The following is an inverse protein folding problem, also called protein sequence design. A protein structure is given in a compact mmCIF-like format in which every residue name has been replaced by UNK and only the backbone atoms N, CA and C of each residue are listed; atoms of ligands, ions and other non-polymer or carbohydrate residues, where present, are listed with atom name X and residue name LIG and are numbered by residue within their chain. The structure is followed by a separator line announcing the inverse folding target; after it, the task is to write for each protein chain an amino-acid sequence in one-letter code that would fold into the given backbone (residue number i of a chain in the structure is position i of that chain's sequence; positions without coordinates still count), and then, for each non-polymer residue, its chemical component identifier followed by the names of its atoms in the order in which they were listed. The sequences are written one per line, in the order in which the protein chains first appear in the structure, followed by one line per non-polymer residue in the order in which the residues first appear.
data_IF_419785980636
#
_entry.id   IF_419785980636
#
_cell.length_a   1.000
_cell.length_b   1.000
_cell.length_c   1.000
_cell.angle_alpha   90.00
_cell.angle_beta   90.00
_cell.angle_gamma   90.00
#
_symmetry.space_group_name_H-M   'P 1'
#
loop_
_entity.id
_entity.type
_entity.pdbx_description
1 polymer ?
#
# COMPACT_ATOMS: atom_id res chain seq x y z
N UNK A 1 47.96 0.14 -11.50
CA UNK A 1 47.67 1.12 -9.59
C UNK A 1 48.07 2.56 -9.95
N UNK A 2 47.35 3.40 -10.61
CA UNK A 2 47.49 4.59 -10.67
C UNK A 2 47.23 5.69 -9.28
N UNK A 3 48.17 6.28 -8.67
CA UNK A 3 48.10 7.31 -7.75
C UNK A 3 46.72 8.08 -8.36
N UNK A 4 45.50 7.74 -8.03
CA UNK A 4 44.65 8.92 -7.95
C UNK A 4 44.83 9.73 -6.56
N UNK A 5 45.93 11.04 -6.82
CA UNK A 5 46.40 11.84 -5.98
C UNK A 5 44.55 12.80 -6.07
N UNK A 6 44.10 12.14 -5.16
CA UNK A 6 42.76 12.81 -4.37
C UNK A 6 42.92 14.31 -3.87
N UNK A 7 42.92 15.49 -5.16
CA UNK A 7 43.07 16.85 -4.99
C UNK A 7 41.52 17.45 -4.18
N UNK A 8 41.80 16.97 -3.05
CA UNK A 8 40.83 17.51 -2.18
C UNK A 8 41.14 19.00 -1.93
N UNK A 9 40.57 19.43 -2.60
CA UNK A 9 40.93 21.08 -2.56
C UNK A 9 40.78 21.53 -1.20
N UNK A 10 42.11 22.33 -0.40
CA UNK A 10 41.96 22.47 0.94
C UNK A 10 41.05 23.45 1.00
N UNK A 11 39.93 22.74 1.89
CA UNK A 11 38.95 23.62 2.83
C UNK A 11 39.70 24.78 3.43
N UNK A 12 39.63 25.80 3.85
CA UNK A 12 40.26 26.99 4.78
C UNK A 12 39.13 26.87 5.55
N UNK A 13 39.01 26.47 6.85
CA UNK A 13 37.89 26.54 7.90
C UNK A 13 37.81 27.71 8.66
N UNK A 14 37.57 28.84 7.95
CA UNK A 14 37.59 30.27 8.69
C UNK A 14 36.82 30.19 10.12
N UNK A 15 35.84 29.15 10.24
CA UNK A 15 34.59 29.40 11.16
C UNK A 15 35.26 28.48 12.08
N UNK A 16 36.09 27.69 12.24
CA UNK A 16 36.12 27.23 13.75
C UNK A 16 36.47 27.69 15.16
N UNK A 17 36.33 29.08 14.87
CA UNK A 17 36.48 30.16 16.47
C UNK A 17 35.53 29.93 16.92
N UNK A 18 35.83 29.93 18.59
CA UNK A 18 34.56 30.26 19.38
C UNK A 18 34.12 31.59 19.27
N UNK A 19 34.74 32.79 18.36
CA UNK A 19 33.83 33.93 18.15
C UNK A 19 33.59 33.59 17.17
N UNK A 20 32.66 32.71 16.14
CA UNK A 20 32.35 33.01 15.23
C UNK A 20 31.14 33.84 15.68
N UNK A 21 30.45 34.62 14.43
CA UNK A 21 28.56 35.32 14.80
C UNK A 21 27.77 34.64 14.62
N UNK A 22 27.95 33.36 13.93
CA UNK A 22 26.98 32.36 13.48
C UNK A 22 26.80 31.51 15.10
N UNK A 23 27.83 31.20 15.64
CA UNK A 23 27.49 30.71 17.26
C UNK A 23 27.36 31.79 18.30
N UNK A 24 27.30 33.23 17.89
CA UNK A 24 27.00 34.13 19.06
C UNK A 24 25.82 33.64 19.87
N UNK A 25 24.70 33.45 19.51
CA UNK A 25 23.95 32.89 21.09
C UNK A 25 24.17 31.84 21.80
N UNK A 26 25.40 30.92 21.15
CA UNK A 26 25.68 29.64 22.15
C UNK A 26 26.94 30.09 22.47
N UNK A 27 27.39 31.04 22.46
CA UNK A 27 28.80 31.60 22.47
C UNK A 27 29.02 32.46 23.91
N UNK A 28 27.44 33.13 24.13
CA UNK A 28 26.70 33.75 25.00
C UNK A 28 26.50 32.57 26.73
N UNK A 29 26.55 31.63 26.53
CA UNK A 29 26.16 31.06 27.29
C UNK A 29 26.00 29.11 27.37
N UNK A 30 27.69 28.80 26.71
CA UNK A 30 28.16 27.32 26.28
C UNK A 30 27.40 26.53 27.28
N UNK A 31 27.75 26.71 28.48
CA UNK A 31 27.32 25.83 29.52
C UNK A 31 25.63 25.04 29.66
N UNK A 32 24.68 26.41 29.49
CA UNK A 32 23.49 26.30 29.08
C UNK A 32 22.82 25.75 28.12
N UNK A 33 23.15 25.45 27.07
CA UNK A 33 23.56 24.88 25.92
C UNK A 33 23.36 23.63 25.97
N UNK A 34 25.21 23.19 26.44
CA UNK A 34 25.17 22.12 26.25
C UNK A 34 24.00 20.92 27.41
N UNK A 35 24.39 21.77 28.50
CA UNK A 35 23.44 21.11 29.46
C UNK A 35 21.47 20.97 29.08
N UNK A 36 21.05 21.51 28.14
CA UNK A 36 20.01 21.50 27.24
C UNK A 36 19.89 20.54 26.27
N UNK A 37 21.03 20.30 25.76
CA UNK A 37 21.28 19.31 25.07
C UNK A 37 21.97 18.13 25.55
N UNK A 38 22.56 18.16 26.55
CA UNK A 38 22.64 16.69 26.98
C UNK A 38 21.08 15.84 28.12
N UNK A 39 20.17 17.24 28.67
CA UNK A 39 19.34 16.79 28.91
C UNK A 39 18.49 15.79 27.94
N UNK A 40 18.00 16.43 26.77
CA UNK A 40 17.30 15.91 25.75
C UNK A 40 17.86 14.78 25.30
N UNK A 41 18.73 14.46 25.42
CA UNK A 41 19.39 13.01 24.89
C UNK A 41 19.54 11.67 26.29
N UNK A 42 19.25 12.07 27.67
CA UNK A 42 19.00 11.97 28.71
C UNK A 42 17.77 11.47 28.65
N UNK A 43 17.03 12.46 28.67
CA UNK A 43 15.06 11.96 28.46
C UNK A 43 14.79 11.01 27.37
N UNK A 44 15.70 11.06 26.28
CA UNK A 44 15.46 10.43 25.09
C UNK A 44 15.91 9.22 25.03
N UNK A 45 16.70 8.61 26.11
CA UNK A 45 17.71 7.72 26.48
C UNK A 45 16.86 6.53 27.38
N UNK A 46 15.93 6.97 28.49
CA UNK A 46 15.35 6.95 29.48
C UNK A 46 13.90 6.39 28.63
N UNK A 47 13.33 7.18 27.89
CA UNK A 47 12.45 6.58 27.59
C UNK A 47 12.55 5.31 26.46
N UNK A 48 13.55 5.17 25.32
CA UNK A 48 13.71 3.80 25.11
C UNK A 48 14.58 2.85 25.96
N UNK A 49 14.78 3.39 27.25
CA UNK A 49 14.91 2.31 28.20
C UNK A 49 13.75 1.74 28.56
N UNK A 50 12.68 2.55 28.43
CA UNK A 50 11.19 2.46 29.50
C UNK A 50 10.12 1.76 28.35
N UNK A 51 10.59 2.17 26.85
CA UNK A 51 10.43 1.03 26.11
C UNK A 51 10.52 -0.04 25.99
N UNK A 52 12.13 -0.59 25.73
CA UNK A 52 12.16 -1.98 26.36
C UNK A 52 11.63 -2.62 27.32
N UNK A 53 11.66 -1.87 28.73
CA UNK A 53 10.97 -2.79 29.39
C UNK A 53 9.41 -2.76 29.46
N UNK A 54 8.67 -2.05 28.33
CA UNK A 54 7.46 -2.11 28.50
C UNK A 54 6.94 -3.14 27.34
N UNK A 55 8.17 -3.10 26.67
CA UNK A 55 7.99 -4.19 25.49
C UNK A 55 8.07 -5.26 25.98
N UNK A 56 8.91 -5.59 27.29
CA UNK A 56 9.39 -7.18 27.97
C UNK A 56 8.24 -7.45 28.28
N UNK A 57 7.66 -6.52 29.37
CA UNK A 57 6.12 -6.88 30.31
C UNK A 57 4.94 -6.54 29.41
N UNK A 58 4.97 -7.18 27.84
CA UNK A 58 4.12 -6.83 27.14
C UNK A 58 2.88 -6.07 27.44
N UNK A 59 3.45 -4.48 27.60
CA UNK A 59 2.52 -3.23 27.52
C UNK A 59 1.72 -2.99 26.68
N UNK A 60 0.27 -2.32 27.28
CA UNK A 60 -0.40 -1.39 25.77
C UNK A 60 -0.05 -0.98 24.91
N UNK A 61 -0.49 -1.13 23.37
CA UNK A 61 0.61 -0.86 22.52
C UNK A 61 0.19 0.97 22.57
N UNK A 62 -0.44 1.59 23.13
CA UNK A 62 -0.74 3.59 23.79
C UNK A 62 0.84 3.65 24.40
N UNK A 63 1.43 2.83 25.53
CA UNK A 63 2.55 2.65 26.07
C UNK A 63 3.69 2.56 25.58
N UNK A 64 3.48 2.33 24.59
CA UNK A 64 5.21 1.36 23.56
C UNK A 64 4.55 2.83 22.47
N UNK A 65 4.28 2.78 22.09
CA UNK A 65 3.88 4.38 21.46
C UNK A 65 4.51 5.48 21.80
N UNK A 66 4.46 5.50 22.98
CA UNK A 66 4.44 7.09 23.61
C UNK A 66 5.83 7.02 23.81
N UNK A 67 6.51 6.10 24.58
CA UNK A 67 8.01 5.53 24.78
C UNK A 67 8.56 5.88 23.93
N UNK A 68 8.56 4.98 22.82
CA UNK A 68 9.34 4.78 21.48
C UNK A 68 9.40 6.44 20.86
N UNK A 69 8.25 7.00 20.53
CA UNK A 69 8.00 8.11 19.83
C UNK A 69 8.34 9.50 20.95
N UNK A 70 8.20 9.52 21.93
CA UNK A 70 9.05 10.16 23.39
C UNK A 70 10.59 10.01 23.10
N UNK A 71 11.15 8.97 22.86
CA UNK A 71 12.24 8.78 22.78
C UNK A 71 13.29 9.38 21.63
N UNK A 72 12.34 9.04 20.41
CA UNK A 72 13.13 9.25 19.24
C UNK A 72 12.61 10.77 18.95
N UNK A 73 11.93 11.56 19.55
CA UNK A 73 11.71 12.88 19.83
C UNK A 73 12.38 13.70 20.49
N UNK A 74 12.55 13.33 21.61
CA UNK A 74 13.98 14.32 22.26
C UNK A 74 15.35 13.79 21.77
N UNK A 75 15.62 12.66 20.90
CA UNK A 75 16.73 12.83 20.34
C UNK A 75 16.98 13.33 19.11
N UNK A 76 15.77 13.45 18.22
CA UNK A 76 15.40 14.77 17.01
C UNK A 76 15.52 15.98 18.00
N UNK A 77 15.16 16.48 18.44
CA UNK A 77 15.28 17.64 19.04
C UNK A 77 17.03 17.65 19.83
N UNK A 78 17.62 16.79 20.43
CA UNK A 78 18.94 16.88 20.89
C UNK A 78 20.15 17.17 19.44
N UNK A 79 19.92 16.49 18.74
CA UNK A 79 20.51 16.03 17.56
C UNK A 79 20.41 17.48 16.67
N UNK A 80 18.97 17.78 16.22
CA UNK A 80 19.15 19.49 15.61
C UNK A 80 19.64 20.41 16.27
N UNK A 81 19.58 20.67 17.75
CA UNK A 81 19.87 21.23 18.92
C UNK A 81 21.51 21.68 18.72
N UNK A 82 21.97 20.11 18.69
CA UNK A 82 23.57 20.28 18.48
C UNK A 82 23.97 20.44 17.19
N UNK A 83 23.72 20.34 15.84
CA UNK A 83 23.98 20.82 14.86
C UNK A 83 23.61 22.16 14.53
N UNK A 84 22.60 22.55 15.07
CA UNK A 84 22.09 24.16 15.01
C UNK A 84 23.34 25.27 16.20
N UNK A 85 23.84 24.43 17.56
CA UNK A 85 24.02 25.58 18.32
C UNK A 85 25.75 25.11 18.47
N UNK A 86 25.98 24.09 18.28
CA UNK A 86 27.73 23.19 18.68
C UNK A 86 28.34 23.07 17.49
N UNK A 87 27.94 23.09 16.10
CA UNK A 87 28.28 22.83 14.94
C UNK A 87 28.40 24.16 14.53
N UNK A 88 30.44 23.61 13.67
CA UNK A 88 30.39 25.10 13.23
C UNK A 88 29.63 25.56 11.48
N UNK A 89 29.40 26.74 11.57
CA UNK A 89 28.74 26.99 10.39
C UNK A 89 29.26 28.15 9.53
N UNK A 90 29.82 27.28 8.57
CA UNK A 90 30.37 28.34 7.40
C UNK A 90 29.77 28.12 6.16
N UNK A 91 30.07 28.97 5.33
CA UNK A 91 29.84 29.17 3.96
C UNK A 91 30.87 28.34 3.42
N UNK A 92 30.23 26.84 3.33
CA UNK A 92 31.34 25.67 2.17
C UNK A 92 30.81 25.74 1.13
N UNK A 93 32.08 26.34 0.36
CA UNK A 93 31.81 26.64 -1.30
C UNK A 93 32.73 25.22 -1.73
N UNK A 94 32.08 24.69 -2.37
CA UNK A 94 32.67 22.85 -3.34
C UNK A 94 32.61 23.66 -4.92
N UNK A 95 33.20 24.08 -5.58
CA UNK A 95 32.94 24.07 -7.24
C UNK A 95 32.64 22.74 -7.48
N UNK A 96 31.60 22.75 -8.23
CA UNK A 96 30.75 21.64 -9.18
C UNK A 96 31.68 21.16 -9.93
N UNK A 97 31.77 19.99 -10.09
CA UNK A 97 32.67 19.38 -11.27
C UNK A 97 32.11 19.49 -12.20
N UNK A 98 32.02 19.72 -13.73
CA UNK A 98 31.51 19.52 -14.43
C UNK A 98 31.18 17.67 -14.94
N UNK A 99 29.91 17.52 -15.04
CA UNK A 99 29.43 15.85 -15.18
C UNK A 99 29.32 15.68 -16.33
N UNK A 100 29.52 16.88 -17.32
CA UNK A 100 29.81 15.97 -18.82
C UNK A 100 31.39 16.19 -18.67
N UNK A 101 31.80 14.89 -19.44
CA UNK A 101 32.39 14.07 -19.96
C UNK A 101 33.33 15.21 -21.31
N UNK A 102 34.67 15.06 -21.05
CA UNK A 102 35.39 15.93 -22.14
C UNK A 102 34.96 14.65 -23.56
N UNK A 103 35.46 16.18 -24.90
CA UNK A 103 35.24 14.87 -25.93
C UNK A 103 36.02 13.95 -25.89
N UNK A 104 36.90 14.14 -25.46
CA UNK A 104 38.06 12.89 -25.67
C UNK A 104 37.88 12.07 -25.07
N UNK A 105 37.54 11.86 -23.85
CA UNK A 105 37.21 10.55 -23.04
C UNK A 105 35.89 10.24 -23.90
N UNK A 106 34.52 10.74 -23.98
CA UNK A 106 33.65 9.96 -24.86
C UNK A 106 34.34 9.79 -26.12
N UNK A 107 34.91 10.09 -27.06
CA UNK A 107 35.83 9.39 -28.27
C UNK A 107 36.24 8.14 -27.84
N UNK A 108 37.35 8.03 -26.91
CA UNK A 108 38.19 7.27 -26.29
C UNK A 108 37.63 5.79 -25.99
N UNK A 109 36.50 6.29 -24.72
CA UNK A 109 35.33 5.53 -24.59
C UNK A 109 34.46 4.57 -25.99
N UNK A 110 33.93 5.45 -26.91
CA UNK A 110 33.23 4.77 -27.91
C UNK A 110 34.39 4.48 -28.77
N UNK A 111 35.75 4.43 -29.02
CA UNK A 111 36.66 3.88 -29.81
C UNK A 111 36.98 2.23 -28.91
N UNK A 112 36.81 1.58 -27.37
CA UNK A 112 37.03 1.00 -26.69
C UNK A 112 35.97 0.34 -26.66
N UNK A 113 34.94 0.68 -26.88
CA UNK A 113 33.74 0.05 -27.56
C UNK A 113 33.50 -1.25 -28.48
N UNK A 114 34.27 -0.63 -29.60
CA UNK A 114 33.96 -1.04 -30.70
C UNK A 114 35.31 -1.00 -31.07
N UNK A 115 36.09 -1.45 -30.72
CA UNK A 115 37.10 -2.14 -30.80
C UNK A 115 37.66 -3.51 -29.87
N UNK A 116 36.35 -3.54 -28.95
CA UNK A 116 36.66 -4.60 -28.01
C UNK A 116 35.29 -5.38 -28.28
N UNK A 117 34.07 -4.92 -29.02
CA UNK A 117 33.11 -6.03 -28.93
C UNK A 117 32.62 -6.11 -30.56
N UNK A 118 32.73 -4.17 -31.38
CA UNK A 118 31.88 -4.29 -32.17
C UNK A 118 32.17 -5.18 -33.70
N UNK A 119 33.43 -4.99 -33.37
CA UNK A 119 33.95 -5.69 -34.61
C UNK A 119 34.05 -7.40 -34.50
N UNK A 120 33.74 -8.16 -33.44
CA UNK A 120 33.29 -9.56 -33.01
C UNK A 120 31.98 -9.99 -33.45
N UNK A 121 31.03 -8.33 -32.91
CA UNK A 121 29.37 -9.27 -33.52
C UNK A 121 29.03 -9.00 -34.63
N UNK A 122 29.37 -7.90 -35.18
CA UNK A 122 29.15 -7.34 -36.81
C UNK A 122 29.50 -8.65 -38.20
N UNK A 123 30.52 -9.26 -37.54
CA UNK A 123 31.60 -10.21 -38.68
C UNK A 123 30.50 -11.59 -38.50
N UNK A 124 29.98 -11.81 -37.25
CA UNK A 124 29.41 -13.40 -36.95
C UNK A 124 27.54 -13.49 -36.59
N UNK A 125 27.08 -12.69 -38.29
CA UNK A 125 25.63 -12.36 -38.23
C UNK A 125 24.84 -13.45 -37.81
N UNK A 126 25.02 -15.09 -37.62
CA UNK A 126 24.60 -15.97 -38.01
C UNK A 126 24.22 -16.06 -36.45
N UNK A 127 25.81 -16.24 -35.81
CA UNK A 127 25.47 -16.37 -34.36
C UNK A 127 24.77 -15.07 -33.43
N UNK A 128 24.66 -13.92 -34.11
CA UNK A 128 24.09 -12.54 -33.38
C UNK A 128 22.78 -13.40 -33.52
N UNK A 129 22.38 -13.62 -34.83
CA UNK A 129 20.93 -14.11 -35.32
C UNK A 129 19.99 -14.76 -34.25
N UNK A 130 20.69 -16.27 -33.98
CA UNK A 130 21.02 -17.03 -33.20
C UNK A 130 20.54 -16.78 -31.58
N UNK A 131 21.48 -15.55 -31.43
CA UNK A 131 21.16 -15.21 -29.70
C UNK A 131 19.89 -14.07 -29.29
N UNK A 132 19.89 -13.32 -31.29
CA UNK A 132 18.51 -13.04 -30.74
C UNK A 132 17.48 -13.51 -31.01
N UNK A 133 17.27 -14.52 -31.55
CA UNK A 133 15.96 -15.51 -31.56
C UNK A 133 16.29 -16.19 -30.52
N UNK A 134 17.16 -16.57 -29.93
CA UNK A 134 17.13 -17.44 -28.69
C UNK A 134 16.40 -16.76 -27.48
N UNK A 135 16.95 -14.70 -27.44
CA UNK A 135 16.78 -14.09 -25.70
C UNK A 135 14.83 -13.86 -26.71
N UNK A 136 14.97 -13.49 -28.07
CA UNK A 136 13.34 -13.33 -28.17
C UNK A 136 12.18 -14.12 -27.78
N UNK A 137 12.63 -15.88 -27.97
CA UNK A 137 11.77 -16.89 -27.94
C UNK A 137 11.86 -17.07 -26.19
N UNK A 138 12.81 -17.09 -25.80
CA UNK A 138 13.01 -17.06 -24.38
C UNK A 138 11.83 -16.04 -23.71
N UNK A 139 12.12 -14.75 -24.26
CA UNK A 139 11.24 -13.79 -23.65
C UNK A 139 10.01 -13.58 -23.58
N UNK A 140 9.75 -14.53 -24.79
CA UNK A 140 8.35 -14.93 -24.84
C UNK A 140 7.45 -15.67 -23.93
N UNK A 141 8.25 -16.65 -23.99
CA UNK A 141 8.34 -18.07 -22.84
C UNK A 141 8.32 -17.76 -21.38
N UNK A 142 9.11 -16.73 -21.05
CA UNK A 142 9.36 -16.11 -19.64
C UNK A 142 7.82 -15.70 -19.22
N UNK A 143 7.07 -14.65 -20.61
CA UNK A 143 6.18 -13.59 -20.32
C UNK A 143 5.05 -14.29 -19.98
N UNK A 144 5.04 -15.79 -20.83
CA UNK A 144 3.76 -16.47 -21.05
C UNK A 144 3.09 -16.71 -19.85
N UNK A 145 3.54 -17.34 -18.53
CA UNK A 145 3.73 -18.04 -17.64
C UNK A 145 2.76 -16.71 -16.61
N UNK A 146 3.88 -15.66 -16.72
CA UNK A 146 3.19 -13.99 -15.61
C UNK A 146 1.86 -14.13 -16.24
N UNK A 147 1.86 -13.96 -17.81
CA UNK A 147 0.07 -13.63 -17.51
C UNK A 147 -1.21 -14.57 -17.78
N UNK A 148 -0.66 -15.83 -17.91
CA UNK A 148 -1.46 -17.35 -17.75
C UNK A 148 -1.76 -17.51 -16.37
N UNK A 149 -0.86 -17.22 -15.55
CA UNK A 149 -0.85 -17.32 -13.89
C UNK A 149 -1.88 -16.37 -13.25
N UNK A 150 -2.14 -15.35 -13.87
CA UNK A 150 -3.10 -14.26 -13.43
C UNK A 150 -4.52 -14.49 -13.13
N UNK A 151 -4.46 -15.93 -12.78
CA UNK A 151 -6.20 -16.72 -12.41
C UNK A 151 -6.90 -17.32 -13.52
N UNK A 152 -7.71 -17.93 -13.75
CA UNK A 152 -8.94 -18.48 -14.29
C UNK A 152 -9.61 -17.58 -14.63
N UNK A 153 -9.93 -17.19 -16.11
CA UNK A 153 -10.77 -16.60 -16.95
C UNK A 153 -12.02 -16.70 -16.43
N UNK A 154 -13.02 -15.96 -16.22
CA UNK A 154 -14.38 -15.66 -15.73
C UNK A 154 -15.01 -16.24 -16.73
N UNK A 155 -14.84 -16.93 -18.20
CA UNK A 155 -16.18 -17.42 -19.03
C UNK A 155 -17.86 -16.85 -18.38
N UNK A 156 -18.86 -18.11 -18.42
CA UNK A 156 -19.63 -17.89 -18.01
C UNK A 156 -20.36 -17.48 -16.28
N UNK A 157 -19.58 -17.90 -15.77
CA UNK A 157 -19.60 -17.86 -14.41
C UNK A 157 -20.66 -16.40 -14.02
N UNK A 158 -20.09 -15.70 -14.19
CA UNK A 158 -20.73 -14.57 -14.39
C UNK A 158 -22.06 -14.45 -14.28
N UNK A 159 -22.71 -14.75 -15.83
CA UNK A 159 -23.96 -15.32 -16.04
C UNK A 159 -25.16 -16.30 -15.15
N UNK A 160 -24.12 -17.38 -14.16
CA UNK A 160 -25.13 -18.10 -13.05
C UNK A 160 -25.25 -17.64 -11.61
N UNK A 161 -25.88 -17.86 -11.18
CA UNK A 161 -26.21 -18.17 -9.59
C UNK A 161 -26.57 -19.57 -9.68
N UNK A 162 -26.45 -19.61 -8.02
CA UNK A 162 -26.82 -21.04 -7.83
C UNK A 162 -28.24 -21.32 -7.42
N UNK A 163 -28.92 -20.26 -7.72
CA UNK A 163 -30.48 -20.04 -7.70
C UNK A 163 -30.92 -21.29 -8.57
N UNK A 164 -31.83 -22.24 -8.62
CA UNK A 164 -33.03 -22.85 -9.54
C UNK A 164 -33.85 -22.94 -9.39
N UNK A 165 -35.15 -23.64 -10.28
CA UNK A 165 -36.68 -23.16 -10.11
C UNK A 165 -37.10 -24.33 -9.03
N UNK A 166 -38.00 -24.08 -7.70
CA UNK A 166 -37.61 -24.94 -6.63
C UNK A 166 -36.96 -24.94 -5.81
N UNK A 167 -35.71 -24.31 -5.80
CA UNK A 167 -35.03 -23.61 -4.43
C UNK A 167 -35.67 -23.03 -3.33
N UNK A 168 -35.58 -23.80 -2.13
CA UNK A 168 -35.92 -23.34 -0.88
C UNK A 168 -34.55 -21.78 -0.16
N UNK A 169 -35.29 -21.28 -0.01
CA UNK A 169 -34.99 -20.38 0.88
C UNK A 169 -34.55 -20.54 2.52
N UNK A 170 -33.14 -20.42 2.42
CA UNK A 170 -32.43 -19.96 3.73
C UNK A 170 -31.83 -19.15 4.18
N UNK A 171 -32.13 -19.01 5.94
CA UNK A 171 -30.73 -18.38 6.29
C UNK A 171 -29.82 -18.74 6.47
N UNK A 172 -28.81 -17.97 7.00
CA UNK A 172 -27.17 -17.90 7.32
C UNK A 172 -26.82 -19.63 8.05
N UNK A 173 -27.73 -20.27 8.76
CA UNK A 173 -27.32 -20.76 9.57
C UNK A 173 -28.21 -22.43 8.68
N UNK A 174 -28.64 -22.29 7.67
CA UNK A 174 -29.52 -23.19 6.58
C UNK A 174 -30.63 -23.33 6.88
N UNK A 175 -31.13 -22.50 7.80
CA UNK A 175 -32.89 -23.35 7.89
C UNK A 175 -33.44 -22.45 7.19
N UNK A 176 -34.75 -23.16 6.94
CA UNK A 176 -36.04 -22.95 6.05
C UNK A 176 -36.45 -21.96 6.39
N UNK A 177 -36.90 -20.90 5.65
CA UNK A 177 -37.25 -19.77 5.94
C UNK A 177 -38.82 -20.25 5.66
N UNK A 178 -39.43 -19.91 6.48
CA UNK A 178 -41.48 -20.24 6.09
C UNK A 178 -42.25 -18.74 6.23
N UNK A 179 -43.64 -19.11 5.62
CA UNK A 179 -44.04 -17.92 5.58
C UNK A 179 -44.47 -17.89 6.70
N UNK A 180 -44.48 -16.09 7.31
CA UNK A 180 -44.67 -15.79 8.94
C UNK A 180 -43.25 -15.51 9.60
N UNK A 181 -41.89 -16.22 9.27
CA UNK A 181 -40.93 -16.19 9.79
C UNK A 181 -40.42 -14.32 10.01
N UNK A 182 -40.57 -14.02 9.02
CA UNK A 182 -40.41 -12.58 8.54
C UNK A 182 -41.71 -11.30 9.30
N UNK A 183 -41.67 -10.40 9.95
CA UNK A 183 -42.74 -9.34 10.74
C UNK A 183 -42.83 -8.82 8.94
N UNK A 184 -43.89 -8.10 9.01
CA UNK A 184 -44.31 -6.45 7.89
C UNK A 184 -43.48 -5.55 8.14
N UNK A 185 -42.57 -5.35 7.12
CA UNK A 185 -41.71 -4.36 6.50
C UNK A 185 -40.30 -4.70 7.08
N UNK A 186 -40.06 -6.01 7.44
CA UNK A 186 -38.85 -6.91 8.30
C UNK A 186 -37.99 -7.60 6.97
N UNK A 187 -36.45 -7.27 6.76
CA UNK A 187 -35.89 -8.01 5.64
C UNK A 187 -34.76 -8.87 6.45
N UNK A 188 -34.50 -10.19 5.51
CA UNK A 188 -33.80 -11.17 5.94
C UNK A 188 -33.08 -11.28 4.84
N UNK A 189 -31.45 -12.02 4.97
CA UNK A 189 -30.46 -12.65 4.42
C UNK A 189 -30.72 -13.52 3.98
N UNK A 190 -31.15 -14.40 2.60
CA UNK A 190 -31.30 -15.52 2.31
C UNK A 190 -30.45 -15.92 1.44
N UNK A 191 -30.30 -17.19 1.03
CA UNK A 191 -29.51 -18.43 0.43
C UNK A 191 -30.25 -19.43 -0.43
N UNK A 192 -29.70 -19.73 -1.56
CA UNK A 192 -30.38 -21.38 -2.21
C UNK A 192 -29.98 -22.22 -0.82
N UNK A 193 -30.84 -23.18 -0.80
CA UNK A 193 -30.86 -24.24 0.19
C UNK A 193 -29.11 -25.17 -0.09
N UNK A 194 -28.34 -25.07 0.46
CA UNK A 194 -27.06 -26.00 0.71
C UNK A 194 -26.21 -24.98 -0.69
N UNK A 195 -26.10 -23.83 -0.45
CA UNK A 195 -24.82 -22.55 -0.88
C UNK A 195 -24.69 -21.73 0.52
N UNK A 196 -25.68 -21.57 1.07
CA UNK A 196 -24.87 -20.65 2.46
C UNK A 196 -23.65 -21.00 2.75
N UNK A 197 -23.14 -21.95 2.87
CA UNK A 197 -22.03 -22.21 3.67
C UNK A 197 -20.67 -22.17 2.82
N UNK A 198 -20.96 -21.79 1.18
CA UNK A 198 -19.99 -22.09 0.21
C UNK A 198 -19.61 -20.47 -0.12
N UNK A 199 -18.14 -20.55 -0.37
CA UNK A 199 -17.82 -19.45 -0.46
C UNK A 199 -18.12 -18.80 -2.13
N UNK A 200 -18.49 -19.71 -3.47
CA UNK A 200 -19.70 -18.84 -4.58
C UNK A 200 -20.81 -18.66 -3.86
N UNK A 201 -21.38 -18.99 -2.82
CA UNK A 201 -23.04 -19.23 -2.38
C UNK A 201 -23.07 -17.70 -1.82
N UNK A 202 -21.58 -17.35 -0.63
CA UNK A 202 -21.98 -16.11 -0.05
C UNK A 202 -21.27 -14.88 -1.22
N UNK A 203 -20.77 -15.53 -2.43
CA UNK A 203 -20.07 -14.07 -2.93
C UNK A 203 -21.52 -13.82 -4.60
N UNK A 204 -22.49 -14.98 -4.64
CA UNK A 204 -23.14 -14.54 -5.65
C UNK A 204 -24.49 -14.89 -5.22
N UNK A 205 -25.14 -15.80 -4.36
CA UNK A 205 -26.37 -15.73 -4.31
C UNK A 205 -26.76 -15.07 -3.32
N UNK A 206 -26.47 -14.37 -2.34
CA UNK A 206 -27.04 -13.56 -1.48
C UNK A 206 -28.08 -12.69 -1.95
N UNK A 207 -29.43 -12.86 -1.00
CA UNK A 207 -30.53 -12.68 -1.87
C UNK A 207 -31.14 -11.38 -0.35
N UNK A 208 -31.84 -10.64 -1.00
CA UNK A 208 -32.48 -10.19 0.40
C UNK A 208 -34.04 -10.56 0.20
N UNK A 209 -34.56 -10.91 1.19
CA UNK A 209 -36.18 -11.20 1.29
C UNK A 209 -36.67 -10.04 2.26
N UNK A 210 -37.91 -9.70 1.58
CA UNK A 210 -38.41 -8.44 2.02
C UNK A 210 -39.64 -8.70 2.17
N UNK A 211 -40.57 -8.13 3.34
CA UNK A 211 -42.11 -8.80 3.41
C UNK A 211 -42.45 -7.19 3.35
N UNK A 212 -43.19 -6.31 2.64
CA UNK A 212 -43.62 -5.35 2.34
C UNK A 212 -45.15 -5.15 2.98
N UNK A 213 -45.13 -4.07 3.76
CA UNK A 213 -46.41 -3.76 4.10
C UNK A 213 -47.84 -3.43 3.19
N UNK A 214 -47.81 -2.62 1.77
CA UNK A 214 -48.18 -2.37 1.14
C UNK A 214 -48.51 -3.16 -0.24
N UNK A 215 -50.25 -3.50 -0.09
CA UNK A 215 -50.17 -4.43 -1.58
C UNK A 215 -50.24 -4.09 -2.63
N UNK A 216 -49.90 -2.50 -2.87
CA UNK A 216 -49.81 -1.50 -3.82
C UNK A 216 -48.66 -1.34 -4.44
N UNK A 217 -47.63 -2.51 -4.88
CA UNK A 217 -46.24 -2.30 -5.27
C UNK A 217 -46.18 -2.46 -6.50
N UNK A 218 -45.59 -1.44 -7.38
CA UNK A 218 -45.73 -1.42 -9.13
C UNK A 218 -44.23 -2.47 -9.39
N UNK A 219 -44.52 -3.78 -9.89
CA UNK A 219 -43.60 -4.42 -10.62
C UNK A 219 -43.04 -4.22 -11.92
N UNK A 220 -41.65 -4.68 -12.39
CA UNK A 220 -41.69 -4.52 -14.12
C UNK A 220 -42.91 -5.38 -14.82
N UNK A 221 -42.82 -4.71 -16.00
CA UNK A 221 -43.91 -5.33 -16.83
C UNK A 221 -43.75 -7.04 -17.08
N UNK A 222 -44.55 -7.93 -16.88
CA UNK A 222 -44.37 -9.73 -16.56
C UNK A 222 -43.67 -10.12 -15.29
N UNK A 223 -44.06 -9.43 -14.40
CA UNK A 223 -43.27 -9.62 -12.94
C UNK A 223 -44.29 -9.57 -12.28
N UNK A 224 -45.64 -9.05 -12.26
CA UNK A 224 -46.68 -8.98 -11.60
C UNK A 224 -47.13 -10.06 -10.62
N UNK A 225 -46.42 -11.29 -10.68
CA UNK A 225 -46.50 -12.31 -9.82
C UNK A 225 -45.31 -12.50 -8.78
N UNK A 226 -44.19 -12.06 -8.75
CA UNK A 226 -42.85 -12.30 -8.45
C UNK A 226 -43.14 -11.40 -6.52
N UNK A 227 -44.35 -10.87 -6.25
CA UNK A 227 -44.22 -11.13 -4.95
C UNK A 227 -45.55 -10.90 -4.19
N UNK A 228 -45.74 -12.56 -4.21
CA UNK A 228 -46.81 -13.97 -3.11
C UNK A 228 -46.75 -13.50 -1.84
N UNK A 229 -47.80 -12.93 -1.67
CA UNK A 229 -48.25 -12.82 -0.09
C UNK A 229 -47.57 -11.43 0.40
N UNK A 230 -47.15 -10.60 -0.36
CA UNK A 230 -46.10 -9.52 0.09
C UNK A 230 -44.64 -9.83 0.15
N UNK A 231 -44.34 -10.90 0.07
CA UNK A 231 -42.37 -11.33 0.16
C UNK A 231 -42.27 -11.01 -1.03
N UNK A 232 -41.02 -10.18 -1.48
CA UNK A 232 -40.17 -9.71 -2.42
C UNK A 232 -38.67 -10.38 -1.97
N UNK A 233 -38.22 -10.71 -2.90
CA UNK A 233 -36.23 -11.03 -3.30
C UNK A 233 -36.05 -10.60 -4.25
N UNK A 234 -34.62 -9.58 -3.86
CA UNK A 234 -33.86 -8.69 -4.38
C UNK A 234 -32.25 -9.37 -4.11
N UNK A 235 -31.81 -8.92 -5.72
CA UNK A 235 -30.25 -9.39 -5.12
C UNK A 235 -29.90 -8.63 -4.21
N UNK A 236 -28.70 -9.18 -3.00
CA UNK A 236 -27.76 -8.18 -2.17
C UNK A 236 -26.95 -7.34 -2.39
N UNK A 237 -26.43 -7.95 -3.43
CA UNK A 237 -25.52 -7.62 -4.50
C UNK A 237 -25.92 -6.00 -5.44
N UNK A 238 -25.25 -4.92 -4.78
CA UNK A 238 -25.88 -4.01 -5.84
C UNK A 238 -24.89 -3.64 -7.28
N UNK A 239 -25.96 -3.30 -8.23
CA UNK A 239 -25.44 -3.44 -10.08
C UNK A 239 -23.83 -2.59 -9.94
N UNK A 240 -23.67 -1.63 -9.60
CA UNK A 240 -23.20 -0.80 -9.78
C UNK A 240 -21.30 -1.90 -9.53
N UNK A 241 -21.09 -1.98 -7.94
CA UNK A 241 -19.88 -2.55 -8.04
C UNK A 241 -19.85 -4.16 -6.73
N UNK A 242 -20.83 -4.44 -6.92
CA UNK A 242 -21.04 -5.70 -5.90
C UNK A 242 -20.99 -5.58 -4.51
N UNK A 243 -21.24 -4.19 -4.08
CA UNK A 243 -21.20 -4.29 -2.31
C UNK A 243 -22.46 -4.79 -1.77
N UNK A 244 -22.10 -5.67 -0.88
CA UNK A 244 -23.63 -5.61 -0.38
C UNK A 244 -24.26 -5.01 0.34
N UNK A 245 -25.62 -4.94 0.13
CA UNK A 245 -26.73 -4.00 0.40
C UNK A 245 -27.97 -4.92 1.58
N UNK A 246 -27.83 -3.66 2.85
CA UNK A 246 -28.48 -4.61 3.72
C UNK A 246 -29.45 -3.81 4.68
N UNK A 247 -29.09 -2.67 4.49
CA UNK A 247 -29.81 -1.53 5.15
C UNK A 247 -31.25 -1.33 4.57
N UNK A 248 -32.74 -1.97 4.99
CA UNK A 248 -34.16 -1.32 4.21
C UNK A 248 -34.91 -0.03 5.11
N UNK A 249 -34.45 0.92 5.02
CA UNK A 249 -35.55 2.00 5.09
C UNK A 249 -37.47 1.94 5.41
N UNK A 250 -37.92 1.19 6.01
CA UNK A 250 -38.87 0.44 5.76
C UNK A 250 -40.39 1.71 6.34
N UNK A 251 -39.97 2.65 6.24
CA UNK A 251 -40.76 3.82 6.19
C UNK A 251 -41.16 4.57 4.49
N UNK A 252 -39.72 4.28 3.70
CA UNK A 252 -39.89 4.72 2.22
C UNK A 252 -39.57 3.66 1.14
N UNK A 253 -39.12 2.21 1.83
CA UNK A 253 -39.11 1.34 1.32
C UNK A 253 -38.24 1.18 0.44
N UNK A 254 -36.92 1.69 0.67
CA UNK A 254 -35.58 1.83 -0.11
C UNK A 254 -34.54 0.94 0.39
N UNK A 255 -33.75 0.02 -0.41
CA UNK A 255 -32.76 -0.43 -0.22
C UNK A 255 -31.41 0.09 -0.09
#
# INVERSE_FOLDING_TARGET
MSDIQEHRTPVTLKGLSPDDPHLAPSARNPRLVERVIALTFVVGTLLMLAFGWAYWINALPWKLGATMGGGLFFYGIGLIAWAKYLMPKGPFVEQRHSLANTSEDRDAFAAAIVERGGGVVKRRKLLGGLLGGGLGVFGVVAMFPLVRSLGPLPKSTLFHTDWRTGSFAVDQSGRRIQVGDLAIGSIVTVFPEGTENSDRGQAVDQTVLIRISNQDFTTQKGRETWGPMGYIAYSKLCTHLGCPVGLYEQQLQLL
#
